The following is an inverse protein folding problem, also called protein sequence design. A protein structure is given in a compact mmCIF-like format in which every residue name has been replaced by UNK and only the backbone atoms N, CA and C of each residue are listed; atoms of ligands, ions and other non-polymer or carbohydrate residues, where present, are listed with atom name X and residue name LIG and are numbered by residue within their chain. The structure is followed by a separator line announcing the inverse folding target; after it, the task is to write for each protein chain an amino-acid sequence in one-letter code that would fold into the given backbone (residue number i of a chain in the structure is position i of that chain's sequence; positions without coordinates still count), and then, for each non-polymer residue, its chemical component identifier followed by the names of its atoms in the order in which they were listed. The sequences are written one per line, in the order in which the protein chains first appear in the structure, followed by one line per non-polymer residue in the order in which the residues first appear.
data_IF_779222216490
#
_entry.id   IF_779222216490
#
_cell.length_a   1.000
_cell.length_b   1.000
_cell.length_c   1.000
_cell.angle_alpha   90.00
_cell.angle_beta   90.00
_cell.angle_gamma   90.00
#
_symmetry.space_group_name_H-M   'P 1'
#
loop_
_entity.id
_entity.type
_entity.pdbx_description
1 polymer ?
#
# COMPACT_ATOMS: atom_id res chain seq x y z
N UNK A 1 8.58 -4.50 -5.15
CA UNK A 1 7.66 -5.53 -5.07
C UNK A 1 6.23 -4.19 -5.60
N UNK A 2 5.30 -5.14 -6.21
CA UNK A 2 3.98 -4.75 -6.88
C UNK A 2 2.52 -5.49 -6.82
N UNK A 3 1.83 -4.87 -6.64
CA UNK A 3 0.12 -5.45 -6.49
C UNK A 3 -0.86 -4.86 -7.55
N UNK A 4 -1.87 -5.31 -7.68
CA UNK A 4 -2.77 -5.07 -9.26
C UNK A 4 -3.77 -5.34 -8.80
N UNK A 5 -5.29 -4.39 -8.62
CA UNK A 5 -6.52 -4.76 -8.32
C UNK A 5 -7.25 -4.52 -9.38
N UNK A 6 -8.38 -5.00 -10.45
CA UNK A 6 -8.91 -4.87 -11.39
C UNK A 6 -10.38 -4.73 -10.84
N UNK A 7 -11.13 -3.47 -10.14
CA UNK A 7 -12.43 -2.85 -9.97
C UNK A 7 -13.60 -2.78 -10.76
N UNK A 8 -13.66 -3.28 -12.27
CA UNK A 8 -14.39 -3.24 -12.78
C UNK A 8 -14.32 -1.84 -13.19
N UNK A 9 -16.41 -1.21 -13.77
CA UNK A 9 -16.50 0.01 -13.29
C UNK A 9 -16.53 1.03 -12.03
N UNK A 10 -15.96 1.67 -11.50
CA UNK A 10 -16.33 2.12 -9.91
C UNK A 10 -15.85 3.52 -10.02
N UNK A 11 -17.18 4.18 -9.07
CA UNK A 11 -16.92 5.64 -8.94
C UNK A 11 -15.40 5.70 -8.26
N UNK A 12 -14.93 6.81 -8.56
CA UNK A 12 -13.42 7.43 -8.10
C UNK A 12 -13.66 8.23 -6.94
N UNK A 13 -14.32 7.53 -5.51
CA UNK A 13 -14.43 7.78 -4.38
C UNK A 13 -13.98 7.65 -3.28
N UNK A 14 -13.66 8.21 -2.05
CA UNK A 14 -12.36 7.74 -0.93
C UNK A 14 -12.71 5.99 -0.21
N UNK A 15 -14.19 5.94 -0.20
CA UNK A 15 -14.98 5.09 -0.08
C UNK A 15 -14.72 3.50 -1.25
N UNK A 16 -14.45 3.75 -2.16
CA UNK A 16 -14.11 2.85 -3.38
C UNK A 16 -12.47 2.27 -3.21
N UNK A 17 -11.42 3.08 -3.15
CA UNK A 17 -10.11 3.37 -3.15
C UNK A 17 -9.46 2.93 -2.23
N UNK A 18 -10.02 3.97 -0.96
CA UNK A 18 -9.02 3.81 0.16
C UNK A 18 -8.78 2.26 0.59
N UNK A 19 -9.68 1.42 0.59
CA UNK A 19 -9.92 -0.08 1.77
C UNK A 19 -8.87 -0.94 0.25
N UNK A 20 -9.19 -0.75 -1.05
CA UNK A 20 -8.38 -1.52 -2.33
C UNK A 20 -6.91 -0.72 -2.05
N UNK A 21 -6.38 0.35 -1.53
CA UNK A 21 -5.13 0.60 -1.63
C UNK A 21 -4.51 0.03 -0.16
N UNK A 22 -5.80 0.18 0.95
CA UNK A 22 -5.05 -1.01 2.06
C UNK A 22 -4.99 -2.70 2.01
N UNK A 23 -6.12 -2.78 0.85
CA UNK A 23 -5.48 -4.43 0.66
C UNK A 23 -4.05 -4.54 -0.13
N UNK A 24 -3.87 -3.17 -1.32
CA UNK A 24 -2.80 -3.92 -2.25
C UNK A 24 -1.62 -3.67 -1.16
N UNK A 25 -1.15 -2.28 -0.53
CA UNK A 25 -0.20 -2.31 0.39
C UNK A 25 0.25 -3.13 2.09
N UNK A 26 -1.37 -4.20 2.07
CA UNK A 26 -0.76 -5.23 3.41
C UNK A 26 -0.16 -6.29 2.23
N UNK A 27 -0.43 -6.49 1.10
CA UNK A 27 0.21 -7.42 0.19
C UNK A 27 1.78 -7.38 -0.16
N UNK A 28 2.22 -5.85 -0.30
CA UNK A 28 3.32 -5.01 -0.71
C UNK A 28 4.44 -5.55 0.29
N UNK A 29 3.55 -4.97 1.06
CA UNK A 29 4.61 -4.83 2.76
C UNK A 29 4.90 -5.88 3.73
N UNK A 30 4.18 -6.51 3.60
CA UNK A 30 3.71 -8.08 4.03
C UNK A 30 5.37 -9.03 3.30
N UNK A 31 5.02 -8.45 1.87
CA UNK A 31 6.49 -9.07 1.04
C UNK A 31 7.75 -8.73 1.74
N UNK A 32 8.19 -7.20 1.78
CA UNK A 32 8.84 -6.76 1.86
C UNK A 32 9.32 -6.99 2.95
N UNK A 33 8.89 -7.25 3.85
CA UNK A 33 8.88 -7.96 5.41
C UNK A 33 9.61 -8.83 4.74
N UNK A 34 8.71 -9.72 4.63
CA UNK A 34 9.11 -11.30 4.78
C UNK A 34 10.60 -11.66 3.83
N UNK A 35 11.25 -10.59 3.09
CA UNK A 35 12.12 -10.22 2.28
C UNK A 35 12.97 -9.85 3.03
N UNK A 36 12.77 -9.07 4.13
CA UNK A 36 13.81 -7.80 4.85
C UNK A 36 14.03 -6.94 3.72
N UNK A 37 13.45 -6.91 2.75
CA UNK A 37 13.80 -5.87 1.38
C UNK A 37 13.33 -4.42 1.64
N UNK A 38 12.89 -3.44 2.71
CA UNK A 38 12.64 -1.99 2.07
C UNK A 38 12.82 -1.42 1.32
N UNK A 39 11.54 -0.43 1.02
CA UNK A 39 12.07 0.39 -0.75
C UNK A 39 11.85 2.19 -0.36
N UNK A 40 12.54 2.75 -1.04
CA UNK A 40 11.90 4.39 -0.90
C UNK A 40 11.22 4.92 -1.98
N UNK A 41 11.10 4.29 -3.15
CA UNK A 41 10.05 4.92 -3.87
C UNK A 41 8.52 4.25 -4.37
N UNK A 42 7.91 4.36 -3.96
CA UNK A 42 6.04 4.24 -3.92
C UNK A 42 5.59 4.95 -4.68
N UNK A 43 4.97 4.09 -6.19
CA UNK A 43 4.36 4.35 -7.06
C UNK A 43 2.91 3.49 -7.26
N UNK A 44 1.97 4.39 -7.61
CA UNK A 44 0.54 4.31 -7.99
C UNK A 44 0.49 4.55 -9.12
N UNK A 45 -0.19 3.72 -9.75
CA UNK A 45 -0.82 3.36 -11.43
C UNK A 45 -2.43 3.38 -10.92
N UNK A 46 -2.81 4.09 -11.39
CA UNK A 46 -4.50 4.51 -11.30
C UNK A 46 -4.86 4.69 -12.94
N UNK A 47 -5.75 3.41 -13.05
CA UNK A 47 -6.24 3.28 -14.73
C UNK A 47 -8.03 3.42 -14.63
N UNK A 48 -8.74 4.74 -15.55
CA UNK A 48 -9.66 5.26 -15.45
C UNK A 48 -10.85 4.42 -16.41
N UNK A 49 -11.62 4.68 -16.42
CA UNK A 49 -12.68 3.98 -17.01
C UNK A 49 -12.71 3.73 -18.58
N UNK A 50 -12.32 4.54 -19.29
CA UNK A 50 -11.54 4.92 -20.74
C UNK A 50 -10.14 3.86 -21.43
N UNK A 51 -9.96 3.22 -20.42
CA UNK A 51 -8.49 2.51 -20.20
C UNK A 51 -7.32 3.35 -20.66
N UNK A 52 -7.29 4.70 -20.30
CA UNK A 52 -5.94 5.41 -20.09
C UNK A 52 -5.54 5.50 -18.95
N UNK A 53 -4.53 5.25 -18.32
CA UNK A 53 -3.57 5.57 -17.34
C UNK A 53 -2.50 6.09 -16.60
N UNK A 54 -2.64 6.89 -15.66
CA UNK A 54 -1.91 8.07 -15.16
C UNK A 54 -0.85 7.01 -13.89
N UNK A 55 0.39 7.17 -13.95
CA UNK A 55 1.27 6.65 -13.09
C UNK A 55 1.95 8.07 -11.86
N UNK A 56 1.86 8.08 -10.94
CA UNK A 56 2.59 9.24 -9.83
C UNK A 56 3.41 8.06 -8.71
N UNK A 57 4.72 8.96 -8.89
CA UNK A 57 5.72 8.50 -7.82
C UNK A 57 6.15 9.32 -6.66
N UNK A 58 6.41 8.87 -5.66
CA UNK A 58 7.30 10.03 -4.78
C UNK A 58 8.22 8.83 -3.78
N UNK A 59 9.64 9.39 -3.48
CA UNK A 59 10.38 8.69 -3.32
C UNK A 59 10.95 9.30 -1.59
N UNK A 60 10.49 8.53 -0.70
CA UNK A 60 10.79 9.44 0.53
C UNK A 60 12.59 9.00 1.16
N UNK A 61 13.09 9.96 2.22
CA UNK A 61 13.93 9.98 3.04
C UNK A 61 14.51 8.82 3.21
N UNK A 62 13.70 7.57 3.76
CA UNK A 62 13.79 6.80 4.89
C UNK A 62 13.09 5.53 3.97
N UNK A 63 13.56 4.72 4.13
CA UNK A 63 12.59 3.62 3.28
C UNK A 63 11.42 2.88 4.21
N UNK A 64 10.40 2.04 3.20
CA UNK A 64 8.93 1.97 3.49
C UNK A 64 8.80 0.67 3.77
N UNK A 65 8.18 0.16 4.59
CA UNK A 65 7.91 -1.63 4.49
C UNK A 65 6.95 -1.63 5.39
N UNK A 66 5.96 -0.46 6.40
CA UNK A 66 4.67 -0.45 7.11
C UNK A 66 3.83 -0.49 6.11
N UNK A 67 2.27 -1.31 6.44
CA UNK A 67 1.09 -1.25 5.24
C UNK A 67 0.73 0.33 6.15
N UNK A 68 0.11 0.28 6.84
CA UNK A 68 -0.66 1.42 6.82
C UNK A 68 0.19 2.87 6.52
N UNK A 69 0.99 3.17 6.32
CA UNK A 69 1.83 4.34 5.88
C UNK A 69 2.04 4.17 4.27
N UNK A 70 2.03 3.39 4.04
CA UNK A 70 2.03 2.56 2.26
C UNK A 70 1.13 2.96 1.51
N UNK A 71 -0.35 2.88 2.73
CA UNK A 71 -1.39 2.84 1.93
C UNK A 71 -2.10 4.43 2.35
N UNK A 72 -1.36 5.47 3.32
CA UNK A 72 -1.96 6.65 2.93
C UNK A 72 -1.09 7.03 2.31
N UNK A 73 0.11 7.13 2.21
CA UNK A 73 1.05 7.33 0.69
C UNK A 73 0.30 7.36 -0.05
N UNK A 74 0.09 6.41 -1.01
CA UNK A 74 -0.39 5.48 -1.96
C UNK A 74 -2.07 6.37 -2.22
N UNK A 75 -2.76 6.79 -1.07
CA UNK A 75 -3.83 7.52 -1.40
C UNK A 75 -3.79 8.99 -1.67
N UNK A 76 -2.70 9.66 -0.82
CA UNK A 76 -2.66 10.44 -1.47
C UNK A 76 -2.12 11.02 -3.20
N UNK A 77 -1.47 10.14 -2.95
CA UNK A 77 -1.13 9.81 -4.58
C UNK A 77 -2.17 9.68 -5.53
N UNK A 78 -3.17 9.28 -5.26
CA UNK A 78 -4.17 8.79 -6.03
C UNK A 78 -4.98 10.15 -5.57
N UNK A 79 -5.37 10.53 -4.46
CA UNK A 79 -5.76 11.96 -4.79
C UNK A 79 -5.40 13.06 -5.58
N UNK A 80 -4.41 13.28 -5.99
CA UNK A 80 -3.07 14.01 -6.66
C UNK A 80 -3.80 14.05 -8.24
N UNK A 81 -3.59 12.58 -8.30
CA UNK A 81 -4.39 12.00 -9.70
C UNK A 81 -5.61 12.65 -10.12
N UNK A 82 -6.81 11.81 -9.25
CA UNK A 82 -8.43 12.89 -9.29
C UNK A 82 -8.13 14.17 -9.44
N UNK A 83 -7.46 14.42 -8.68
CA UNK A 83 -7.27 16.79 -8.32
C UNK A 83 -6.67 16.89 -10.02
N UNK A 84 -5.89 16.50 -10.45
CA UNK A 84 -5.32 16.73 -12.45
C UNK A 84 -6.35 16.23 -13.25
N UNK A 85 -7.09 15.54 -12.71
CA UNK A 85 -8.02 15.04 -14.16
C UNK A 85 -9.41 15.01 -13.34
N UNK A 86 -9.60 16.21 -13.14
CA UNK A 86 -11.54 16.33 -12.32
C UNK A 86 -12.90 15.80 -13.49
N UNK A 87 -12.41 15.42 -14.89
CA UNK A 87 -12.86 14.80 -16.05
C UNK A 87 -13.34 13.31 -15.70
N UNK A 88 -12.73 12.56 -14.89
CA UNK A 88 -12.54 11.28 -14.52
C UNK A 88 -13.19 10.61 -13.31
N UNK A 89 -14.32 10.55 -13.49
CA UNK A 89 -15.20 10.29 -12.46
C UNK A 89 -15.27 9.07 -11.86
N UNK A 90 -14.31 7.75 -12.63
CA UNK A 90 -14.50 6.50 -12.61
C UNK A 90 -13.00 5.82 -12.91
N UNK A 91 -12.59 4.85 -12.26
CA UNK A 91 -11.62 3.96 -11.64
C UNK A 91 -11.49 2.79 -12.34
N UNK A 92 -10.97 2.23 -13.00
CA UNK A 92 -10.63 0.82 -13.52
C UNK A 92 -9.97 -0.15 -13.09
N UNK A 93 -8.49 0.26 -12.91
CA UNK A 93 -7.52 -0.42 -12.15
C UNK A 93 -6.83 0.83 -10.81
N UNK A 94 -6.39 -0.12 -9.92
CA UNK A 94 -5.55 0.51 -8.92
C UNK A 94 -3.85 -0.55 -8.76
N UNK A 95 -3.02 0.46 -9.10
CA UNK A 95 -1.78 -0.75 -8.81
C UNK A 95 -0.53 0.22 -8.06
N UNK A 96 -0.28 -0.14 -7.04
CA UNK A 96 0.84 -0.21 -6.17
C UNK A 96 2.13 -0.62 -6.31
N UNK A 97 2.97 -0.11 -6.08
CA UNK A 97 4.27 -0.43 -6.47
C UNK A 97 5.50 0.20 -5.78
N UNK A 98 6.82 -0.62 -5.07
CA UNK A 98 7.46 0.19 -4.07
C UNK A 98 9.13 -0.42 -5.10
N UNK A 99 9.90 0.75 -5.37
CA UNK A 99 10.83 0.15 -5.77
C UNK A 99 12.36 0.83 -5.04
N UNK A 100 13.41 1.03 -5.12
CA UNK A 100 15.10 1.46 -5.24
C UNK A 100 15.02 0.23 -3.35
N UNK A 101 14.81 -1.09 -3.87
CA UNK A 101 14.86 -1.90 -2.41
C UNK A 101 16.02 -1.94 -1.93
N UNK A 102 16.28 -2.07 -0.71
CA UNK A 102 17.29 -2.06 0.07
C UNK A 102 17.76 -3.07 0.75
N UNK A 103 19.02 -3.43 0.96
CA UNK A 103 19.23 -4.98 1.74
C UNK A 103 19.44 -4.64 3.51
N UNK A 104 18.83 -4.48 4.30
CA UNK A 104 18.83 -3.85 5.62
C UNK A 104 19.04 -2.28 5.70
N UNK A 105 17.43 -2.03 5.77
CA UNK A 105 17.79 -0.49 5.86
C UNK A 105 18.13 -0.12 7.69
N UNK A 106 19.03 0.34 8.22
CA UNK A 106 18.81 0.65 9.27
C UNK A 106 17.78 1.95 9.56
N UNK A 107 16.95 1.69 10.42
CA UNK A 107 15.62 2.92 10.28
C UNK A 107 16.21 4.12 10.64
N UNK A 108 16.42 4.87 10.24
CA UNK A 108 17.28 6.17 11.67
C UNK A 108 15.45 6.73 12.00
N UNK A 109 16.02 7.08 13.32
CA UNK A 109 14.54 7.00 14.40
C UNK A 109 14.60 8.93 13.93
N UNK A 110 13.70 9.47 14.62
CA UNK A 110 13.08 10.74 13.89
C UNK A 110 12.88 11.17 15.47
N UNK A 111 13.64 12.64 15.89
CA UNK A 111 12.79 13.10 17.46
C UNK A 111 11.44 13.68 17.20
N UNK A 112 10.61 13.72 18.04
CA UNK A 112 9.56 13.90 18.25
C UNK A 112 9.29 15.09 18.04
N UNK A 113 9.55 16.17 17.41
CA UNK A 113 9.21 17.82 17.29
C UNK A 113 7.68 18.05 16.82
N UNK A 114 6.72 17.70 16.76
CA UNK A 114 6.12 17.19 16.13
C UNK A 114 5.56 18.38 14.81
N UNK A 115 6.18 18.35 13.96
CA UNK A 115 6.10 18.32 12.79
C UNK A 115 5.08 17.53 11.58
N UNK A 116 4.22 18.73 10.96
CA UNK A 116 3.72 18.53 9.86
C UNK A 116 3.87 17.13 9.14
N UNK A 117 4.83 16.47 8.60
CA UNK A 117 5.85 15.77 7.84
C UNK A 117 6.17 14.17 8.26
N UNK A 118 5.67 14.02 9.89
CA UNK A 118 5.83 13.46 10.80
C UNK A 118 4.86 11.84 10.37
N UNK A 119 4.12 12.33 9.68
CA UNK A 119 3.44 11.10 9.14
C UNK A 119 4.13 10.13 8.03
N UNK A 120 4.65 10.75 7.41
CA UNK A 120 5.78 10.29 6.27
C UNK A 120 6.97 9.29 6.79
N UNK A 121 7.25 9.64 7.69
CA UNK A 121 8.57 9.22 8.77
C UNK A 121 8.35 7.81 9.22
N UNK A 122 8.94 6.95 8.89
CA UNK A 122 8.79 5.61 8.98
C UNK A 122 9.54 5.28 10.60
N UNK A 123 10.84 6.26 10.62
CA UNK A 123 11.61 6.60 11.90
C UNK A 123 11.06 7.08 13.02
N UNK A 124 9.22 8.26 13.20
CA UNK A 124 8.50 8.62 13.87
C UNK A 124 7.93 7.56 14.84
N UNK A 125 7.66 8.21 16.35
CA UNK A 125 6.77 6.98 16.73
C UNK A 125 5.59 6.43 16.62
N UNK A 126 5.12 7.27 16.11
CA UNK A 126 3.69 6.31 15.25
C UNK A 126 4.03 5.33 14.07
N UNK A 127 5.71 5.46 13.51
CA UNK A 127 5.79 4.74 12.32
C UNK A 127 6.59 4.01 13.10
N UNK A 128 7.26 3.82 14.11
CA UNK A 128 7.50 2.68 15.23
C UNK A 128 6.42 1.72 15.07
N UNK A 129 5.77 2.50 16.10
CA UNK A 129 4.19 1.43 16.57
C UNK A 129 3.36 1.09 15.17
N UNK A 130 3.46 1.36 14.12
CA UNK A 130 2.64 0.78 12.96
C UNK A 130 3.50 -0.51 12.41
N UNK A 131 4.90 -0.14 12.65
CA UNK A 131 6.04 -1.17 11.84
C UNK A 131 5.51 -2.74 13.00
N UNK A 132 5.70 -2.35 13.87
CA UNK A 132 5.57 -3.50 15.38
C UNK A 132 3.98 -4.18 15.32
N UNK A 133 2.82 -3.48 15.17
CA UNK A 133 1.89 -3.76 14.73
C UNK A 133 1.75 -5.09 13.32
N UNK A 134 2.39 -4.30 12.57
CA UNK A 134 2.46 -5.20 10.93
C UNK A 134 3.30 -6.06 11.25
N UNK A 135 4.44 -6.56 12.21
CA UNK A 135 5.28 -7.60 12.31
C UNK A 135 4.13 -8.59 13.21
N UNK A 136 3.65 -8.09 14.39
CA UNK A 136 2.89 -9.02 15.16
C UNK A 136 1.71 -9.73 14.36
N UNK A 137 1.46 -8.97 13.04
CA UNK A 137 0.13 -9.41 12.33
C UNK A 137 0.67 -10.59 11.59
N UNK A 138 2.14 -10.36 11.01
CA UNK A 138 2.96 -11.33 9.99
C UNK A 138 2.96 -12.23 11.01
N UNK A 139 3.65 -12.76 11.82
CA UNK A 139 3.29 -13.56 12.96
C UNK A 139 2.45 -14.27 13.36
N UNK A 140 1.35 -13.57 13.60
CA UNK A 140 0.17 -14.48 13.51
C UNK A 140 -0.55 -14.73 11.98
N UNK A 141 0.14 -14.50 11.34
CA UNK A 141 -0.41 -14.78 9.76
C UNK A 141 0.26 -16.13 9.66
N UNK A 142 1.59 -15.92 10.01
CA UNK A 142 2.68 -17.40 9.91
C UNK A 142 2.24 -18.57 10.92
N UNK A 143 1.55 -18.29 11.76
CA UNK A 143 1.24 -19.13 12.58
C UNK A 143 -0.27 -20.19 12.58
N UNK A 144 -0.81 -18.93 12.33
CA UNK A 144 -2.71 -19.75 11.92
C UNK A 144 -3.18 -19.43 10.79
N UNK A 145 -2.39 -19.16 9.83
CA UNK A 145 -2.78 -18.82 8.02
C UNK A 145 -3.07 -17.54 8.09
N UNK A 146 -3.07 -17.22 6.84
CA UNK A 146 -3.19 -15.43 6.08
C UNK A 146 -4.14 -14.94 6.30
N UNK A 147 -5.41 -15.59 6.65
CA UNK A 147 -7.14 -15.01 7.20
C UNK A 147 -7.29 -15.02 8.56
N UNK A 148 -5.95 -15.55 9.10
CA UNK A 148 -6.49 -15.32 10.39
C UNK A 148 -6.59 -13.86 11.23
N UNK A 149 -5.55 -13.37 10.98
CA UNK A 149 -5.69 -11.98 10.70
C UNK A 149 -6.03 -10.78 9.52
N UNK A 150 -6.65 -9.79 9.26
CA UNK A 150 -7.01 -8.58 8.29
C UNK A 150 -7.35 -6.97 8.97
N UNK A 151 -6.73 -6.38 8.22
CA UNK A 151 -7.51 -5.18 9.09
C UNK A 151 -9.03 -5.06 8.15
N UNK A 152 -10.08 -4.55 9.53
CA UNK A 152 -11.54 -4.59 9.39
C UNK A 152 -12.33 -3.92 8.16
N UNK A 153 -11.55 -2.56 7.43
CA UNK A 153 -11.94 -2.05 6.20
C UNK A 153 -11.34 -3.22 5.13
N UNK A 154 -10.66 -3.92 5.06
CA UNK A 154 -10.42 -5.26 3.87
C UNK A 154 -11.60 -6.15 4.36
N UNK A 155 -12.06 -6.67 5.13
CA UNK A 155 -12.71 -7.82 5.60
C UNK A 155 -13.93 -7.38 5.69
N UNK A 156 -14.93 -6.05 5.62
CA UNK A 156 -16.09 -5.41 5.61
C UNK A 156 -16.48 -5.28 4.09
N UNK A 157 -15.28 -5.37 3.18
CA UNK A 157 -15.89 -5.43 1.87
C UNK A 157 -16.27 -6.52 1.49
N UNK A 158 -17.45 -6.57 0.72
CA UNK A 158 -18.06 -7.68 -0.11
C UNK A 158 -17.28 -8.77 -0.86
N UNK A 159 -17.32 -9.95 -1.28
CA UNK A 159 -16.68 -10.41 -1.88
C UNK A 159 -16.11 -9.84 -2.77
N UNK A 160 -15.24 -10.09 -3.19
CA UNK A 160 -13.83 -10.04 -4.54
C UNK A 160 -13.69 -10.42 -5.55
N UNK A 161 -13.71 -10.64 -6.63
CA UNK A 161 -14.20 -10.88 -8.10
C UNK A 161 -13.16 -11.70 -7.97
N UNK A 162 -12.07 -12.08 -7.06
CA UNK A 162 -10.89 -12.59 -7.62
C UNK A 162 -10.14 -13.10 -6.30
N UNK A 163 -9.96 -14.63 -5.85
CA UNK A 163 -9.70 -15.44 -4.52
C UNK A 163 -8.30 -14.55 -4.72
N UNK A 164 -7.27 -14.15 -3.08
CA UNK A 164 -6.19 -14.14 -2.73
C UNK A 164 -5.07 -15.11 -3.69
N UNK A 165 -5.84 -16.43 -3.51
CA UNK A 165 -4.65 -17.73 -3.44
C UNK A 165 -4.13 -17.80 -5.40
N UNK A 166 -5.25 -17.28 -6.06
CA UNK A 166 -5.25 -16.97 -7.97
C UNK A 166 -4.22 -16.05 -7.85
N UNK A 167 -4.34 -14.99 -7.30
CA UNK A 167 -3.19 -13.95 -7.05
C UNK A 167 -1.70 -13.36 -7.18
N UNK A 168 -1.69 -14.35 -6.21
CA UNK A 168 0.07 -14.93 -5.54
C UNK A 168 0.80 -16.39 -7.11
N UNK A 169 -0.04 -16.55 -8.13
CA UNK A 169 0.58 -17.64 -8.73
C UNK A 169 1.02 -16.44 -10.07
N UNK A 170 0.67 -15.07 -9.95
CA UNK A 170 0.74 -13.80 -10.62
C UNK A 170 2.09 -12.89 -10.47
N UNK A 171 2.17 -13.03 -8.89
CA UNK A 171 3.42 -12.25 -8.08
C UNK A 171 4.91 -12.73 -8.73
N UNK A 172 5.69 -12.28 -9.18
CA UNK A 172 7.20 -12.22 -9.37
C UNK A 172 8.03 -12.24 -8.09
N UNK A 173 9.18 -13.25 -8.12
CA UNK A 173 10.21 -13.12 -6.77
C UNK A 173 10.63 -12.07 -6.77
N UNK A 174 11.01 -11.14 -5.42
CA UNK A 174 11.82 -10.10 -5.10
C UNK A 174 13.04 -9.57 -5.04
#
# INVERSE_FOLDING_TARGET
AGAQSALGRKPAVPRVFVPTLLHLADRVASRLRAKDRPGRTVTVRVRFADLRAVTRSVTLEQPIQATVMLAEIDEELVRGVLAAHPGEREISLLAISVSHLEEHAELQLELPLGLTDEKRKPGSSKGLARFGADRAIDKIRQRFGKEAVGYGTVALEGPRSVPDGFRELAEKEL
#
